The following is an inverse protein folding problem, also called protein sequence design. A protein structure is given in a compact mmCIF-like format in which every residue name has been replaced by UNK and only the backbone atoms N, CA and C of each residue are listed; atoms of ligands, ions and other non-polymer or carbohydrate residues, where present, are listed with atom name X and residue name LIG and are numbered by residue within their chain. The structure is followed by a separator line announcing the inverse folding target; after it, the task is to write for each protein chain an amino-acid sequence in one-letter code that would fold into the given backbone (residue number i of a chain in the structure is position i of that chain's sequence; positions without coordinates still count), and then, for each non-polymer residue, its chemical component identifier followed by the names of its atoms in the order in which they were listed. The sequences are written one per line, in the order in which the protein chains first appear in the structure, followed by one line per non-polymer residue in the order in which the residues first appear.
data_IF_994075374216
#
_entry.id   IF_994075374216
#
_cell.length_a   1.000
_cell.length_b   1.000
_cell.length_c   1.000
_cell.angle_alpha   90.00
_cell.angle_beta   90.00
_cell.angle_gamma   90.00
#
_symmetry.space_group_name_H-M   'P 1'
#
loop_
_entity.id
_entity.type
_entity.pdbx_description
1 polymer ?
#
# COMPACT_ATOMS: atom_id res chain seq x y z
N UNK A 1 16.29 -22.69 -39.36
CA UNK A 1 16.02 -21.46 -39.21
C UNK A 1 16.45 -20.90 -37.57
N UNK A 2 17.68 -20.14 -37.79
CA UNK A 2 18.06 -19.71 -36.21
C UNK A 2 17.13 -19.04 -34.91
N UNK A 3 16.80 -19.06 -34.22
CA UNK A 3 15.74 -17.82 -33.32
C UNK A 3 16.24 -16.70 -32.97
N UNK A 4 15.52 -15.61 -33.43
CA UNK A 4 16.44 -14.50 -33.16
C UNK A 4 16.89 -14.08 -32.07
N UNK A 5 18.26 -14.19 -31.68
CA UNK A 5 18.73 -13.56 -30.58
C UNK A 5 17.81 -11.93 -29.48
N UNK A 6 17.53 -12.54 -28.21
CA UNK A 6 16.64 -11.67 -27.62
C UNK A 6 17.81 -10.71 -27.59
N UNK A 7 17.94 -9.30 -27.73
CA UNK A 7 19.20 -8.39 -26.62
C UNK A 7 19.25 -8.32 -25.63
N UNK A 8 20.38 -8.54 -25.11
CA UNK A 8 20.42 -8.15 -23.40
C UNK A 8 20.43 -7.22 -22.80
N UNK A 9 18.65 -7.30 -22.40
CA UNK A 9 18.68 -6.24 -21.73
C UNK A 9 19.47 -6.11 -20.27
N UNK A 10 20.26 -5.61 -20.01
CA UNK A 10 21.21 -5.19 -18.74
C UNK A 10 20.49 -4.12 -17.80
N UNK A 11 19.34 -3.84 -17.73
CA UNK A 11 18.86 -3.04 -17.09
C UNK A 11 19.90 -2.35 -15.35
N UNK A 12 21.09 -1.97 -15.64
CA UNK A 12 21.96 -1.11 -14.84
C UNK A 12 20.37 -0.17 -13.90
N UNK A 13 19.87 -0.55 -13.18
CA UNK A 13 19.40 0.02 -11.47
C UNK A 13 20.81 -0.40 -10.64
N UNK A 14 21.26 1.10 -10.76
CA UNK A 14 22.02 1.29 -9.88
C UNK A 14 21.97 1.95 -8.51
N UNK A 15 20.69 1.63 -7.80
CA UNK A 15 20.27 1.77 -6.75
C UNK A 15 21.16 1.32 -5.31
N UNK A 16 21.45 2.95 -4.57
CA UNK A 16 21.95 2.30 -3.34
C UNK A 16 20.71 1.98 -2.47
N UNK A 17 21.34 0.77 -1.50
CA UNK A 17 19.82 0.49 -0.72
C UNK A 17 18.66 1.45 0.54
N UNK A 18 19.62 2.50 0.56
CA UNK A 18 18.89 3.66 1.10
C UNK A 18 17.86 4.06 0.09
N UNK A 19 18.25 4.27 -1.34
CA UNK A 19 17.16 4.75 -2.03
C UNK A 19 16.15 3.45 -2.17
N UNK A 20 16.32 2.21 -2.04
CA UNK A 20 15.34 1.49 -2.22
C UNK A 20 14.22 1.76 -1.17
N UNK A 21 14.76 1.86 0.35
CA UNK A 21 14.44 1.45 1.42
C UNK A 21 13.09 2.84 1.56
N UNK A 22 13.86 4.55 0.97
CA UNK A 22 13.18 5.38 0.46
C UNK A 22 11.82 5.13 -0.63
N UNK A 23 12.30 4.28 -1.54
CA UNK A 23 11.69 4.49 -2.64
C UNK A 23 9.92 3.13 -2.21
N UNK A 24 10.52 2.16 -0.94
CA UNK A 24 9.21 1.58 -0.70
C UNK A 24 8.78 1.97 0.30
N UNK A 25 9.14 2.99 1.51
CA UNK A 25 8.50 3.96 2.20
C UNK A 25 7.44 5.05 1.53
N UNK A 26 7.89 5.47 0.52
CA UNK A 26 7.48 6.16 -0.56
C UNK A 26 5.81 5.46 -1.23
N UNK A 27 6.02 4.14 -1.51
CA UNK A 27 5.39 3.48 -1.95
C UNK A 27 3.69 3.05 -0.64
N UNK A 28 4.78 2.62 0.34
CA UNK A 28 3.67 2.39 1.62
C UNK A 28 2.46 4.13 1.76
N UNK A 29 3.39 5.16 1.70
CA UNK A 29 2.63 6.27 1.80
C UNK A 29 1.49 6.48 0.59
N UNK A 30 2.36 6.44 -0.25
CA UNK A 30 1.32 6.54 -1.40
C UNK A 30 -0.14 5.63 -1.45
N UNK A 31 0.23 4.32 -1.00
CA UNK A 31 -0.94 3.52 -0.84
C UNK A 31 -2.20 4.19 -0.03
N UNK A 32 -1.06 4.49 1.24
CA UNK A 32 -2.27 4.84 2.51
C UNK A 32 -2.78 6.17 1.84
N UNK A 33 -2.22 7.03 0.96
CA UNK A 33 -2.87 8.62 0.51
C UNK A 33 -4.18 7.79 -0.41
N UNK A 34 -4.37 6.76 -1.54
CA UNK A 34 -5.04 6.00 -1.96
C UNK A 34 -6.31 6.07 -1.66
N UNK A 35 -6.41 5.08 0.08
CA UNK A 35 -6.64 4.38 0.84
C UNK A 35 -7.90 5.30 1.54
N UNK A 36 -6.75 6.86 1.88
CA UNK A 36 -7.68 7.68 2.18
C UNK A 36 -8.71 8.64 1.39
N UNK A 37 -8.53 8.59 0.16
CA UNK A 37 -8.97 8.93 -0.89
C UNK A 37 -10.32 8.00 -1.03
N UNK A 38 -10.43 6.82 -0.89
CA UNK A 38 -11.49 6.01 -1.15
C UNK A 38 -12.27 6.23 0.28
N UNK A 39 -11.74 5.93 1.45
CA UNK A 39 -12.36 6.36 2.88
C UNK A 39 -13.09 7.64 2.28
N UNK A 40 -12.70 8.91 1.54
CA UNK A 40 -13.32 9.63 1.66
C UNK A 40 -14.63 9.87 0.86
N UNK A 41 -14.62 9.30 -0.97
CA UNK A 41 -15.71 8.59 -1.34
C UNK A 41 -16.80 8.33 -1.02
N UNK A 42 -16.34 7.15 -0.20
CA UNK A 42 -17.22 6.40 0.25
C UNK A 42 -18.45 7.28 1.11
N UNK A 43 -17.54 8.46 2.46
CA UNK A 43 -17.99 8.91 2.96
C UNK A 43 -18.85 10.17 2.39
N UNK A 44 -18.87 10.73 0.94
CA UNK A 44 -19.01 11.75 -0.08
C UNK A 44 -21.16 10.71 -0.63
N UNK A 45 -20.51 9.33 -1.13
CA UNK A 45 -21.37 8.76 -1.39
C UNK A 45 -22.55 8.50 -0.30
N UNK A 46 -22.24 8.29 1.06
CA UNK A 46 -23.32 8.18 2.13
C UNK A 46 -23.68 9.81 2.36
N UNK A 47 -23.45 10.95 2.05
CA UNK A 47 -23.93 12.01 2.26
C UNK A 47 -24.96 12.42 0.99
N UNK A 48 -24.02 11.70 -0.11
CA UNK A 48 -25.42 12.41 -1.35
C UNK A 48 -26.30 11.56 -1.26
N UNK A 49 -26.44 10.02 -0.73
CA UNK A 49 -27.85 9.04 -0.39
C UNK A 49 -28.56 9.41 0.45
N UNK A 50 -28.32 10.29 1.71
CA UNK A 50 -28.98 10.48 2.79
C UNK A 50 -29.76 12.02 2.41
N UNK A 51 -29.23 13.03 1.46
CA UNK A 51 -29.94 13.95 0.98
C UNK A 51 -30.68 13.87 0.13
N UNK A 52 -30.67 12.36 -0.59
CA UNK A 52 -31.83 12.14 -1.35
C UNK A 52 -33.30 11.89 -1.16
N UNK A 53 -34.69 12.31 -1.80
CA UNK A 53 -35.70 12.36 -1.03
C UNK A 53 -36.47 11.22 -1.62
N UNK A 54 -35.90 9.88 -2.53
CA UNK A 54 -36.81 9.25 -2.63
C UNK A 54 -36.27 8.02 -2.54
N UNK A 55 -34.87 8.11 -1.23
CA UNK A 55 -34.79 6.86 -0.91
C UNK A 55 -35.30 5.89 0.08
N UNK A 56 -35.32 4.69 -0.69
CA UNK A 56 -36.06 3.60 0.78
C UNK A 56 -34.98 2.90 1.79
N UNK A 57 -35.60 2.63 3.01
CA UNK A 57 -35.15 1.75 3.82
C UNK A 57 -33.75 0.19 2.97
N UNK A 58 -34.69 -0.13 2.71
CA UNK A 58 -33.71 -1.70 1.77
C UNK A 58 -32.51 -0.61 1.11
N UNK A 59 -32.77 0.09 0.39
CA UNK A 59 -31.75 0.81 -0.03
C UNK A 59 -30.30 1.55 0.77
N UNK A 60 -31.07 2.04 1.68
CA UNK A 60 -29.91 2.80 2.96
C UNK A 60 -29.52 1.41 3.20
N UNK A 61 -30.43 0.15 3.72
CA UNK A 61 -29.50 -1.07 4.35
C UNK A 61 -28.23 -1.46 3.31
N UNK A 62 -29.05 -1.52 1.42
CA UNK A 62 -27.76 -2.38 0.65
C UNK A 62 -26.59 -0.98 1.35
N UNK A 63 -26.66 0.25 1.00
CA UNK A 63 -25.37 1.11 0.75
C UNK A 63 -24.79 0.74 2.26
N UNK A 64 -24.90 0.73 3.59
CA UNK A 64 -24.52 0.14 4.67
C UNK A 64 -23.83 -0.89 4.34
N UNK A 65 -24.38 -2.16 4.12
CA UNK A 65 -23.29 -3.23 4.09
C UNK A 65 -22.28 -3.40 2.81
N UNK A 66 -22.30 -2.18 1.91
CA UNK A 66 -21.26 -1.90 0.39
C UNK A 66 -20.73 -1.23 0.93
N UNK A 67 -20.63 0.08 1.80
CA UNK A 67 -19.54 0.94 2.50
C UNK A 67 -18.84 -0.42 3.78
N UNK A 68 -19.83 -0.81 4.45
CA UNK A 68 -19.03 -2.17 5.62
C UNK A 68 -17.94 -3.14 4.88
N UNK A 69 -18.42 -3.77 3.42
CA UNK A 69 -17.55 -4.30 2.78
C UNK A 69 -15.83 -3.55 2.14
N UNK A 70 -16.04 -2.72 1.97
CA UNK A 70 -15.20 -1.54 1.28
C UNK A 70 -14.19 -1.24 2.46
N UNK A 71 -14.66 -0.40 3.76
CA UNK A 71 -13.89 -0.75 4.79
C UNK A 71 -13.42 -2.03 5.71
N UNK A 72 -13.72 -2.97 5.53
CA UNK A 72 -13.48 -4.41 5.76
C UNK A 72 -12.21 -4.96 4.79
N UNK A 73 -12.29 -4.18 3.76
CA UNK A 73 -11.25 -4.54 2.80
C UNK A 73 -10.21 -3.70 2.82
N UNK A 74 -10.37 -2.44 3.40
CA UNK A 74 -9.40 -1.10 3.80
C UNK A 74 -8.79 -2.06 5.15
N UNK A 75 -9.01 -2.49 6.06
CA UNK A 75 -8.52 -2.72 7.17
C UNK A 75 -7.46 -3.75 6.86
N UNK A 76 -7.96 -4.73 5.98
CA UNK A 76 -7.20 -5.60 5.37
C UNK A 76 -6.18 -4.82 4.61
N UNK A 77 -6.06 -4.16 3.76
CA UNK A 77 -5.56 -3.46 3.57
C UNK A 77 -3.92 -2.77 4.37
N UNK A 78 -4.84 -2.15 5.46
CA UNK A 78 -3.95 -1.42 6.49
C UNK A 78 -3.01 -2.60 7.45
N UNK A 79 -3.76 -3.60 7.23
CA UNK A 79 -2.83 -4.75 7.72
C UNK A 79 -1.69 -5.11 6.80
N UNK A 80 -1.71 -5.61 6.14
CA UNK A 80 -0.67 -5.15 4.73
C UNK A 80 0.13 -4.60 4.58
N UNK A 81 -0.10 -3.44 4.82
CA UNK A 81 0.96 -2.11 4.62
C UNK A 81 2.11 -2.07 6.12
N UNK A 82 1.01 -2.31 7.25
CA UNK A 82 1.90 -1.93 8.69
C UNK A 82 2.88 -3.26 8.31
N UNK A 83 2.46 -4.67 7.74
CA UNK A 83 3.51 -5.46 7.88
C UNK A 83 4.79 -4.93 6.97
N UNK A 84 4.47 -4.54 5.51
CA UNK A 84 5.34 -4.19 5.01
C UNK A 84 6.11 -2.89 5.57
N UNK A 85 5.81 -1.86 6.57
CA UNK A 85 6.16 -1.22 7.11
C UNK A 85 7.59 -2.01 8.42
N UNK A 86 6.85 -2.90 8.80
CA UNK A 86 7.79 -3.27 10.20
C UNK A 86 9.04 -4.01 9.33
N UNK A 87 8.59 -4.85 8.33
CA UNK A 87 9.88 -5.66 7.62
C UNK A 87 10.48 -4.62 6.98
N UNK A 88 10.44 -3.39 6.45
CA UNK A 88 11.25 -2.55 6.34
C UNK A 88 12.33 -2.01 7.14
N UNK A 89 11.68 -1.71 8.35
CA UNK A 89 12.34 -1.37 9.63
C UNK A 89 13.08 -2.28 10.11
N UNK A 90 13.10 -3.22 10.01
CA UNK A 90 13.59 -4.86 10.38
C UNK A 90 15.13 -4.67 9.52
N UNK A 91 15.07 -4.79 7.87
CA UNK A 91 15.95 -4.75 7.24
C UNK A 91 16.72 -3.35 7.52
N UNK A 92 16.33 -2.34 7.66
CA UNK A 92 16.96 -0.98 7.91
C UNK A 92 18.17 -1.41 9.30
N UNK A 93 17.53 -1.84 10.25
CA UNK A 93 18.06 -2.24 11.36
C UNK A 93 19.25 -3.34 11.65
N UNK A 94 18.92 -4.40 10.67
CA UNK A 94 19.81 -5.09 10.46
C UNK A 94 21.27 -4.76 9.43
N UNK A 95 20.69 -3.84 8.84
CA UNK A 95 21.95 -2.88 7.64
C UNK A 95 22.97 -1.83 9.00
N UNK A 96 22.17 -1.90 9.98
CA UNK A 96 22.80 -1.07 10.93
C UNK A 96 24.17 -2.03 12.12
N UNK A 97 23.62 -3.02 12.38
CA UNK A 97 24.09 -3.86 13.38
C UNK A 97 25.50 -4.19 12.58
N UNK A 98 25.45 -5.09 10.96
CA UNK A 98 26.46 -5.38 9.99
C UNK A 98 27.46 -4.25 9.61
N UNK A 99 27.07 -3.07 10.43
CA UNK A 99 28.21 -2.16 9.97
C UNK A 99 29.27 -1.80 11.05
N UNK A 100 29.13 -2.81 12.05
CA UNK A 100 29.94 -2.67 13.11
C UNK A 100 30.39 -4.03 13.25
N UNK A 101 31.25 -5.07 12.61
CA UNK A 101 32.01 -5.80 12.99
C UNK A 101 32.82 -5.71 14.29
N UNK A 102 32.34 -7.02 15.37
CA UNK A 102 33.11 -6.32 16.84
C UNK A 102 34.51 -6.65 16.66
N UNK A 103 35.39 -5.79 16.85
CA UNK A 103 36.95 -5.71 17.16
C UNK A 103 37.29 -6.76 18.18
N UNK A 104 37.80 -7.78 17.49
CA UNK A 104 38.08 -9.06 18.47
C UNK A 104 37.17 -10.29 19.00
N UNK A 105 38.15 -11.23 17.84
CA UNK A 105 38.38 -12.60 18.47
C UNK A 105 38.96 -13.47 17.93
#
# INVERSE_FOLDING_TARGET
MSMPGIPDINPLISLTRKEVIHMILASIAMEEMGLSSILYAEGEKIQRFVNDEDVCLQDILQLNRSVERVLRGMVNNQILLQHKLEDVLIFEEQSRSNRYPDPES
#
